data_IF_992697018087
#
_entry.id   IF_992697018087
#
_cell.length_a   1.000
_cell.length_b   1.000
_cell.length_c   1.000
_cell.angle_alpha   90.00
_cell.angle_beta   90.00
_cell.angle_gamma   90.00
#
_symmetry.space_group_name_H-M   'P 1'
#
loop_
_entity.id
_entity.type
_entity.pdbx_description
1 polymer ?
#
# COMPACT_ATOMS: atom_id res chain seq x y z
N UNK A 1 14.61 2.71 11.16
CA UNK A 1 14.94 3.95 10.16
C UNK A 1 15.43 2.95 9.11
N UNK A 2 15.71 2.15 8.89
CA UNK A 2 15.89 1.97 7.76
C UNK A 2 14.68 1.20 6.26
N UNK A 3 13.83 0.59 7.81
CA UNK A 3 12.58 0.31 6.94
C UNK A 3 11.42 2.10 6.30
N UNK A 4 11.48 2.83 7.32
CA UNK A 4 10.71 3.75 7.16
C UNK A 4 11.42 4.65 5.73
N UNK A 5 13.21 4.53 5.63
CA UNK A 5 13.02 5.05 4.69
C UNK A 5 12.90 4.20 3.13
N UNK A 6 13.23 2.52 2.98
CA UNK A 6 12.58 2.15 2.39
C UNK A 6 11.00 2.04 1.96
N UNK A 7 10.19 2.59 2.81
CA UNK A 7 8.89 2.81 2.86
C UNK A 7 9.02 4.11 2.02
N UNK A 8 9.51 5.13 2.37
CA UNK A 8 9.35 6.25 1.42
C UNK A 8 9.90 6.35 0.48
N UNK A 9 10.73 5.98 -0.32
CA UNK A 9 11.59 5.40 -1.52
C UNK A 9 10.37 4.78 -2.24
N UNK A 10 9.80 3.62 -1.92
CA UNK A 10 8.66 3.33 -2.53
C UNK A 10 7.41 3.97 -2.75
N UNK A 11 6.87 4.87 -2.05
CA UNK A 11 6.30 5.61 -2.07
C UNK A 11 6.47 6.89 -3.00
N UNK A 12 7.31 7.01 -3.29
CA UNK A 12 8.18 8.22 -4.29
C UNK A 12 8.06 7.38 -5.43
N UNK A 13 8.25 6.11 -5.80
CA UNK A 13 8.47 5.59 -6.91
C UNK A 13 6.88 5.46 -7.49
N UNK A 14 5.99 5.36 -6.50
CA UNK A 14 4.68 4.87 -6.99
C UNK A 14 3.93 6.26 -7.57
N UNK A 15 4.10 7.78 -6.51
CA UNK A 15 3.62 8.61 -7.13
C UNK A 15 4.16 8.95 -8.41
N UNK A 16 5.39 8.37 -8.70
CA UNK A 16 5.65 8.63 -10.51
C UNK A 16 5.43 7.61 -10.90
N UNK A 17 4.14 6.71 -11.00
CA UNK A 17 4.23 5.68 -11.65
C UNK A 17 4.98 4.57 -11.58
N UNK A 18 5.42 4.31 -10.63
CA UNK A 18 6.38 3.12 -10.99
C UNK A 18 6.41 2.41 -9.51
N UNK A 19 5.13 1.67 -9.55
CA UNK A 19 4.42 0.92 -8.21
C UNK A 19 4.78 -0.15 -7.57
N UNK A 20 6.16 -1.24 -8.41
CA UNK A 20 7.01 -2.15 -8.46
C UNK A 20 6.37 -3.19 -8.14
N UNK A 21 6.34 -4.35 -6.96
CA UNK A 21 5.72 -5.44 -7.02
C UNK A 21 3.96 -5.04 -6.53
N UNK A 22 3.19 -4.98 -7.13
CA UNK A 22 1.99 -4.62 -6.85
C UNK A 22 0.89 -5.29 -7.00
N UNK A 23 -0.39 -5.28 -6.94
CA UNK A 23 -1.46 -6.05 -7.35
C UNK A 23 -2.62 -5.66 -7.03
N UNK A 24 -3.63 -5.02 -7.56
CA UNK A 24 -5.34 -5.04 -7.41
C UNK A 24 -5.72 -5.88 -6.32
N UNK A 25 -6.13 -5.53 -5.61
CA UNK A 25 -7.11 -6.89 -4.54
C UNK A 25 -9.15 -6.25 -5.23
N UNK A 26 -9.55 -5.49 -4.94
CA UNK A 26 -11.19 -5.72 -4.99
C UNK A 26 -11.28 -4.34 -5.12
N UNK A 27 -11.22 -3.52 -6.22
CA UNK A 27 -12.35 -2.57 -6.72
C UNK A 27 -10.88 -1.68 -6.96
N UNK A 28 -10.94 -0.26 -6.15
CA UNK A 28 -10.00 0.37 -6.04
C UNK A 28 -8.96 0.49 -5.54
N UNK A 29 -8.72 -0.63 -4.90
CA UNK A 29 -7.47 -1.42 -3.60
C UNK A 29 -6.58 -2.03 -4.15
N UNK A 30 -5.81 -1.56 -3.68
CA UNK A 30 -4.33 -2.47 -4.20
C UNK A 30 -3.49 -2.25 -2.86
N UNK A 31 -2.64 -3.31 -3.50
CA UNK A 31 -1.12 -4.13 -2.40
C UNK A 31 -0.23 -4.01 -3.17
N UNK A 32 0.82 -3.13 -2.50
CA UNK A 32 1.97 -3.13 -2.53
C UNK A 32 2.90 -3.94 -1.74
N UNK A 33 4.12 -4.84 -2.20
CA UNK A 33 4.33 -5.12 -0.98
C UNK A 33 5.81 -5.19 -1.14
N UNK A 34 6.53 -5.16 -0.26
CA UNK A 34 7.63 -4.79 0.03
C UNK A 34 8.74 -6.08 0.45
N UNK A 35 9.93 -6.00 -0.30
CA UNK A 35 10.42 -7.29 -0.51
C UNK A 35 11.78 -7.16 0.43
N UNK A 36 11.62 -7.14 1.66
CA UNK A 36 12.53 -7.01 2.74
C UNK A 36 11.55 -7.16 3.94
N UNK A 37 12.24 -7.46 5.38
CA UNK A 37 11.93 -7.97 6.22
C UNK A 37 10.98 -8.97 7.01
N UNK A 38 9.90 -8.56 7.47
CA UNK A 38 8.63 -9.62 7.29
C UNK A 38 7.70 -9.76 6.55
N UNK A 39 7.85 -9.37 5.60
CA UNK A 39 6.88 -9.34 4.03
C UNK A 39 5.87 -8.01 4.55
N UNK A 40 6.64 -7.22 4.03
CA UNK A 40 5.63 -5.35 4.81
C UNK A 40 4.39 -5.30 3.25
N UNK A 41 3.12 -5.26 3.52
CA UNK A 41 2.38 -4.74 2.49
C UNK A 41 1.89 -3.05 3.21
N UNK A 42 1.89 -2.26 1.63
CA UNK A 42 0.91 -1.37 1.82
C UNK A 42 -0.70 -1.61 0.98
N UNK A 43 -1.32 -1.25 2.01
CA UNK A 43 -2.44 -1.02 1.07
C UNK A 43 -3.31 0.58 0.84
N UNK A 44 -3.34 0.64 -0.67
CA UNK A 44 -3.83 2.17 -1.10
C UNK A 44 -4.76 1.84 -2.23
N UNK A 45 -4.99 3.03 -2.25
CA UNK A 45 -5.99 3.43 -3.96
C UNK A 45 -5.52 4.82 -4.21
N UNK A 46 -5.81 4.77 -5.93
CA UNK A 46 -5.27 5.46 -6.62
C UNK A 46 -6.22 6.45 -6.58
N UNK A 47 -6.35 8.12 -6.34
CA UNK A 47 -7.41 8.90 -6.75
C UNK A 47 -7.21 9.42 -8.47
N UNK A 48 -6.06 9.87 -8.65
CA UNK A 48 -5.93 10.01 -9.90
C UNK A 48 -4.80 9.66 -10.69
N UNK A 49 -3.92 10.47 -11.51
CA UNK A 49 -2.97 9.89 -12.03
C UNK A 49 -1.35 9.88 -10.77
N UNK A 50 -1.94 11.30 -9.67
CA UNK A 50 -0.46 11.41 -9.29
C UNK A 50 -0.78 11.62 -7.42
N UNK A 51 -1.82 10.97 -7.54
CA UNK A 51 -2.52 11.35 -5.63
C UNK A 51 -2.57 9.74 -5.67
N UNK A 52 -1.88 8.85 -4.63
CA UNK A 52 -2.33 8.01 -3.90
C UNK A 52 -2.43 8.58 -2.90
N UNK A 53 -3.71 7.43 -2.24
CA UNK A 53 -3.81 7.86 -0.84
C UNK A 53 -4.07 5.73 0.04
N UNK A 54 -2.86 6.33 1.32
CA UNK A 54 -2.34 5.16 1.90
C UNK A 54 -3.88 4.82 2.78
N UNK A 55 -3.93 3.91 2.71
CA UNK A 55 -5.37 3.30 3.86
C UNK A 55 -4.93 2.40 4.77
N UNK A 56 -3.75 1.44 4.43
CA UNK A 56 -3.13 0.81 6.26
C UNK A 56 -1.64 0.48 5.69
N UNK A 57 -1.28 -0.05 6.15
CA UNK A 57 0.15 -1.27 6.39
C UNK A 57 0.27 -1.99 7.64
N UNK A 58 1.15 -2.71 6.78
CA UNK A 58 1.50 -3.78 8.11
C UNK A 58 2.41 -5.26 8.11
N UNK A 59 2.42 -6.19 8.24
CA UNK A 59 3.55 -6.90 7.48
C UNK A 59 2.28 -8.59 7.13
N UNK A 60 2.83 -9.71 6.45
CA UNK A 60 2.23 -10.64 6.36
C UNK A 60 1.31 -11.11 7.21
N UNK A 61 1.41 -11.20 9.05
CA UNK A 61 1.05 -11.80 9.68
C UNK A 61 -0.46 -11.18 9.60
N UNK A 62 -0.34 -10.20 9.64
CA UNK A 62 -1.67 -8.97 9.76
C UNK A 62 -2.53 -8.78 8.33
N UNK A 63 -2.02 -9.20 7.56
CA UNK A 63 -2.94 -9.10 6.10
C UNK A 63 -4.06 -8.73 6.19
N UNK A 64 -4.85 -10.07 6.78
CA UNK A 64 -5.99 -10.10 6.31
C UNK A 64 -7.04 -8.90 7.26
N UNK A 65 -6.43 -8.43 8.50
CA UNK A 65 -7.25 -7.43 9.11
C UNK A 65 -6.73 -5.90 8.67
N UNK A 66 -5.61 -6.16 7.85
CA UNK A 66 -5.08 -4.80 7.04
C UNK A 66 -5.91 -4.52 6.04
N UNK A 67 -6.32 -5.49 5.64
CA UNK A 67 -7.41 -5.73 4.38
C UNK A 67 -8.60 -4.93 4.56
N UNK A 68 -9.19 -5.51 5.68
CA UNK A 68 -10.51 -5.08 5.98
C UNK A 68 -10.72 -3.38 6.69
N UNK A 69 -9.43 -2.94 7.06
CA UNK A 69 -9.29 -1.84 7.64
C UNK A 69 -8.89 -0.78 6.60
N UNK A 70 -8.50 -1.65 5.78
CA UNK A 70 -8.45 -0.59 4.63
C UNK A 70 -9.86 -0.49 3.32
N UNK A 71 -10.40 -1.66 3.41
CA UNK A 71 -11.94 -1.52 2.65
C UNK A 71 -12.89 -0.30 3.27
N UNK A 72 -12.90 -0.24 4.75
CA UNK A 72 -13.21 0.77 5.08
C UNK A 72 -13.15 1.90 5.45
N UNK A 73 -11.78 2.25 5.74
CA UNK A 73 -11.44 3.20 5.12
C UNK A 73 -12.13 3.98 3.33
N UNK A 74 -11.53 2.64 2.35
CA UNK A 74 -12.62 3.41 1.15
C UNK A 74 -13.43 3.93 1.22
N UNK A 75 -14.40 3.18 2.19
CA UNK A 75 -15.95 3.19 2.09
C UNK A 75 -16.09 4.53 2.65
N UNK A 76 -15.30 5.69 3.13
CA UNK A 76 -15.21 7.03 3.83
C UNK A 76 -14.34 8.11 2.84
N UNK A 77 -13.84 7.65 2.12
CA UNK A 77 -13.56 8.35 0.70
C UNK A 77 -14.67 9.01 -0.13
#
# INVERSE_FOLDING_TARGET
RSIKLRVVARLRHATAGHFGDWKQLEGALAEMRLQFGPGYRLYFTRRDKTLIVMLAGGDKSSQKRDIEKAKRLMQEL
#
